data_IF_211814087169
#
_entry.id   IF_211814087169
#
_cell.length_a   1.000
_cell.length_b   1.000
_cell.length_c   1.000
_cell.angle_alpha   90.00
_cell.angle_beta   90.00
_cell.angle_gamma   90.00
#
_symmetry.space_group_name_H-M   'P 1'
#
loop_
_entity.id
_entity.type
_entity.pdbx_description
1 polymer ?
#
# COMPACT_ATOMS: atom_id res chain seq x y z
N UNK A 1 6.82 -20.63 13.87
CA UNK A 1 7.01 -19.35 13.15
C UNK A 1 7.16 -19.73 11.34
N UNK A 2 5.86 -18.59 10.79
CA UNK A 2 5.93 -17.99 9.56
C UNK A 2 7.15 -18.27 8.83
N UNK A 3 7.67 -19.25 8.06
CA UNK A 3 8.79 -19.01 6.98
C UNK A 3 8.41 -17.72 5.90
N UNK A 4 9.12 -16.85 6.07
CA UNK A 4 8.93 -15.80 4.62
C UNK A 4 10.38 -15.66 3.55
N UNK A 5 9.76 -15.40 2.39
CA UNK A 5 10.66 -15.45 1.19
C UNK A 5 10.42 -13.76 0.40
N UNK A 6 11.38 -13.08 0.23
CA UNK A 6 11.27 -12.06 -0.20
C UNK A 6 11.98 -12.06 -1.39
N UNK A 7 11.04 -11.56 -2.83
CA UNK A 7 11.32 -11.40 -3.83
C UNK A 7 11.80 -10.08 -4.10
N UNK A 8 12.54 -9.13 -4.82
CA UNK A 8 12.81 -8.04 -4.68
C UNK A 8 13.53 -7.39 -3.22
N UNK A 9 14.01 -8.21 -2.27
CA UNK A 9 14.37 -7.96 -0.92
C UNK A 9 15.13 -6.60 -0.52
N UNK A 10 16.04 -6.40 -1.82
CA UNK A 10 16.82 -5.04 -1.95
C UNK A 10 16.17 -3.53 -2.57
N UNK A 11 15.08 -3.55 -3.03
CA UNK A 11 14.05 -2.12 -3.31
C UNK A 11 13.81 -1.95 -1.54
N UNK A 12 12.97 -0.36 -1.97
CA UNK A 12 12.85 -0.36 -0.91
C UNK A 12 11.69 -0.44 0.23
N UNK A 13 10.64 -0.82 -0.82
CA UNK A 13 9.57 -1.65 0.38
C UNK A 13 10.17 -3.10 0.75
N UNK A 14 11.29 -4.00 0.14
CA UNK A 14 11.52 -5.28 0.33
C UNK A 14 12.47 -5.06 1.65
N UNK A 15 13.33 -3.97 1.65
CA UNK A 15 13.97 -3.43 2.68
C UNK A 15 13.49 -3.02 3.86
N UNK A 16 12.22 -2.48 4.06
CA UNK A 16 11.45 -2.62 4.65
C UNK A 16 10.51 -3.65 5.20
N UNK A 17 10.41 -4.62 4.20
CA UNK A 17 9.52 -5.82 4.85
C UNK A 17 10.62 -6.61 5.78
N UNK A 18 11.97 -6.50 5.35
CA UNK A 18 13.38 -6.98 6.14
C UNK A 18 13.24 -6.65 6.94
N UNK A 19 13.52 -5.20 7.31
CA UNK A 19 13.33 -4.57 8.78
C UNK A 19 11.77 -4.85 9.69
N UNK A 20 10.73 -4.76 8.98
CA UNK A 20 9.86 -5.30 9.96
C UNK A 20 9.87 -6.87 10.64
N UNK A 21 10.18 -7.59 9.51
CA UNK A 21 10.13 -8.83 9.54
C UNK A 21 11.09 -9.71 10.49
N UNK A 22 12.01 -8.81 10.42
CA UNK A 22 13.40 -9.02 11.36
C UNK A 22 12.82 -8.96 12.99
N UNK A 23 11.87 -8.09 13.24
CA UNK A 23 11.63 -7.81 14.45
C UNK A 23 10.22 -8.47 14.30
N UNK A 24 10.03 -9.67 13.85
CA UNK A 24 8.54 -10.03 14.33
C UNK A 24 8.38 -11.32 14.97
N UNK A 25 8.10 -11.02 16.07
CA UNK A 25 8.32 -12.32 16.77
C UNK A 25 7.41 -14.19 16.05
N UNK A 26 6.69 -13.90 15.30
CA UNK A 26 5.94 -15.26 14.99
C UNK A 26 6.58 -15.45 13.53
N UNK A 27 7.53 -14.82 12.55
CA UNK A 27 8.10 -15.04 11.62
C UNK A 27 9.84 -15.18 11.15
N UNK A 28 10.45 -15.47 10.75
CA UNK A 28 11.67 -15.90 10.14
C UNK A 28 11.76 -15.89 8.73
N UNK A 29 12.61 -14.89 8.28
CA UNK A 29 13.12 -14.77 6.70
C UNK A 29 14.04 -15.83 6.71
N UNK A 30 13.92 -16.44 5.27
CA UNK A 30 14.72 -17.49 5.39
C UNK A 30 15.02 -17.61 3.46
N UNK A 31 14.90 -16.60 2.78
CA UNK A 31 15.37 -16.49 1.39
C UNK A 31 15.11 -14.12 1.10
N UNK A 32 16.10 -14.31 0.77
CA UNK A 32 16.34 -12.24 0.64
C UNK A 32 16.70 -12.42 -1.16
N UNK A 33 15.50 -12.42 -1.93
CA UNK A 33 15.90 -12.38 -3.45
C UNK A 33 16.22 -11.14 -3.82
N UNK A 34 17.29 -10.87 -4.55
CA UNK A 34 17.75 -9.84 -5.30
C UNK A 34 18.65 -10.39 -6.63
N UNK A 35 17.66 -9.38 -8.03
CA UNK A 35 19.06 -10.15 -9.24
C UNK A 35 20.55 -9.43 -8.90
N UNK A 36 20.70 -8.34 -8.10
CA UNK A 36 21.49 -7.18 -8.34
C UNK A 36 22.71 -7.66 -7.48
N UNK A 37 22.39 -8.43 -6.39
CA UNK A 37 23.40 -8.80 -5.53
C UNK A 37 23.26 -10.04 -5.06
N UNK A 38 23.10 -11.04 -5.62
CA UNK A 38 23.64 -12.61 -5.62
C UNK A 38 24.32 -12.68 -5.06
N UNK A 39 24.60 -14.03 -3.46
CA UNK A 39 25.58 -13.97 -2.86
C UNK A 39 26.53 -13.03 -2.10
N UNK A 40 25.87 -11.66 -2.01
CA UNK A 40 26.49 -10.44 -1.01
C UNK A 40 25.60 -10.35 0.27
N UNK A 41 26.54 -10.49 1.09
CA UNK A 41 25.79 -10.29 2.65
C UNK A 41 24.54 -9.07 2.35
N UNK A 42 23.04 -9.79 2.81
CA UNK A 42 22.68 -8.67 3.12
C UNK A 42 22.82 -7.24 3.49
N UNK A 43 23.50 -7.19 4.75
CA UNK A 43 23.89 -6.00 5.78
C UNK A 43 24.81 -5.41 5.34
N UNK A 44 25.58 -5.69 3.91
CA UNK A 44 26.26 -4.97 3.20
C UNK A 44 25.86 -3.70 1.65
N UNK A 45 24.47 -4.66 1.20
CA UNK A 45 23.87 -3.32 0.78
C UNK A 45 23.02 -2.69 1.94
N UNK A 46 22.23 -3.23 2.97
CA UNK A 46 21.58 -2.03 3.91
C UNK A 46 22.66 -2.13 5.29
N UNK A 47 23.33 -1.18 5.37
CA UNK A 47 24.25 -1.19 6.73
C UNK A 47 23.86 -0.85 8.07
N UNK A 48 22.84 -0.20 7.86
CA UNK A 48 21.49 -0.24 8.99
C UNK A 48 21.14 -1.66 9.96
N UNK A 49 21.20 -2.95 9.07
CA UNK A 49 21.20 -4.01 9.86
C UNK A 49 22.62 -4.88 9.75
N UNK A 50 23.75 -4.25 9.98
CA UNK A 50 24.92 -4.29 9.99
C UNK A 50 24.98 -5.20 11.76
N UNK A 51 25.22 -6.65 11.60
CA UNK A 51 25.46 -7.80 13.11
C UNK A 51 23.98 -7.81 13.64
N UNK A 52 22.52 -7.18 12.81
CA UNK A 52 21.09 -7.61 12.86
C UNK A 52 20.69 -8.91 11.89
N UNK A 53 21.38 -8.98 10.62
CA UNK A 53 20.86 -9.60 9.33
C UNK A 53 22.16 -10.29 8.90
N UNK A 54 22.75 -11.16 9.00
CA UNK A 54 23.56 -12.26 8.62
C UNK A 54 23.09 -13.26 7.44
N UNK A 55 22.69 -12.85 6.53
CA UNK A 55 21.99 -13.48 5.76
C UNK A 55 22.65 -13.21 3.76
N UNK A 56 22.89 -14.44 3.08
CA UNK A 56 23.26 -13.77 1.61
C UNK A 56 22.20 -13.32 1.11
N UNK A 57 21.76 -12.83 0.08
CA UNK A 57 20.86 -12.23 -1.46
C UNK A 57 21.19 -13.39 -2.17
N UNK A 58 19.80 -14.14 -2.50
CA UNK A 58 19.57 -15.33 -3.56
C UNK A 58 19.00 -14.52 -4.61
N UNK A 59 18.67 -15.67 -5.60
CA UNK A 59 18.10 -15.18 -6.87
C UNK A 59 16.61 -15.31 -6.74
N UNK A 60 15.90 -14.77 -7.83
CA UNK A 60 14.32 -14.84 -7.62
C UNK A 60 14.07 -16.18 -8.15
N UNK A 61 14.35 -16.76 -7.94
CA UNK A 61 13.85 -18.71 -8.16
C UNK A 61 12.64 -18.86 -7.39
N UNK A 62 11.69 -18.47 -7.87
CA UNK A 62 10.37 -18.17 -7.15
C UNK A 62 9.82 -19.94 -6.92
N UNK A 63 10.29 -20.90 -7.54
CA UNK A 63 9.61 -22.07 -7.57
C UNK A 63 10.81 -23.09 -6.60
N UNK A 64 11.58 -22.83 -6.60
CA UNK A 64 12.76 -23.01 -5.98
C UNK A 64 12.73 -22.70 -4.09
N UNK A 65 11.85 -20.96 -4.08
CA UNK A 65 11.45 -20.72 -3.15
C UNK A 65 10.26 -21.17 -2.68
N UNK A 66 9.33 -21.55 -2.91
CA UNK A 66 7.89 -21.85 -2.60
C UNK A 66 8.29 -23.28 -1.55
N UNK A 67 9.25 -24.35 -2.05
CA UNK A 67 9.18 -25.48 -1.31
C UNK A 67 10.26 -25.71 0.36
N UNK A 68 10.54 -23.91 0.37
CA UNK A 68 11.00 -23.43 1.67
C UNK A 68 10.55 -22.53 2.52
N UNK A 69 9.27 -22.57 2.29
CA UNK A 69 8.17 -20.77 2.62
C UNK A 69 7.25 -21.24 2.97
N UNK A 70 6.22 -20.56 3.55
CA UNK A 70 5.00 -20.00 3.85
C UNK A 70 4.08 -19.48 3.35
N UNK A 71 5.27 -18.20 3.18
CA UNK A 71 5.19 -16.87 2.38
C UNK A 71 5.64 -16.52 1.34
N UNK A 72 5.50 -15.89 0.19
CA UNK A 72 6.16 -15.34 -0.54
C UNK A 72 5.56 -13.80 -0.80
N UNK A 73 6.77 -12.81 -0.33
CA UNK A 73 6.45 -11.54 -0.76
C UNK A 73 7.34 -11.27 -2.02
N UNK A 74 6.30 -10.47 -2.91
CA UNK A 74 7.30 -10.06 -4.10
C UNK A 74 7.42 -8.36 -4.46
N UNK A 75 8.07 -7.66 -4.16
CA UNK A 75 8.55 -6.42 -4.18
C UNK A 75 9.40 -5.84 -5.32
N UNK A 76 8.48 -5.95 -6.17
CA UNK A 76 9.05 -5.75 -7.87
C UNK A 76 8.58 -5.35 -8.40
N UNK A 77 9.21 -4.92 -9.66
CA UNK A 77 8.63 -4.10 -10.92
C UNK A 77 7.10 -4.56 -11.31
N UNK A 78 6.26 -3.77 -11.66
CA UNK A 78 4.79 -4.63 -12.61
C UNK A 78 5.82 -5.79 -13.56
N UNK A 79 4.37 -6.16 -13.86
CA UNK A 79 4.71 -7.54 -14.42
C UNK A 79 5.43 -8.95 -14.24
N UNK A 80 6.29 -8.84 -12.90
CA UNK A 80 7.52 -9.66 -12.76
C UNK A 80 6.69 -10.75 -11.50
N UNK A 81 5.66 -10.55 -10.80
CA UNK A 81 4.88 -11.25 -9.95
C UNK A 81 4.45 -12.21 -10.78
N UNK A 82 3.38 -11.66 -11.97
CA UNK A 82 2.65 -12.42 -12.80
C UNK A 82 3.48 -13.11 -13.76
N UNK A 83 4.52 -12.87 -14.11
CA UNK A 83 5.82 -13.99 -15.13
C UNK A 83 5.70 -15.10 -14.28
N UNK A 84 6.26 -14.68 -12.86
CA UNK A 84 6.95 -15.98 -11.84
C UNK A 84 5.92 -16.97 -11.79
N UNK A 85 4.06 -16.51 -11.14
CA UNK A 85 3.79 -17.26 -10.53
C UNK A 85 2.54 -17.94 -11.19
N UNK A 86 2.54 -19.58 -10.66
CA UNK A 86 1.96 -20.33 -11.48
C UNK A 86 1.27 -21.44 -10.42
N UNK A 87 0.51 -22.41 -11.06
CA UNK A 87 -0.93 -23.06 -10.09
C UNK A 87 0.19 -24.11 -8.56
N UNK A 88 1.45 -24.60 -9.31
CA UNK A 88 2.52 -25.30 -8.07
C UNK A 88 2.59 -24.14 -7.30
N UNK A 89 3.32 -22.93 -7.59
CA UNK A 89 3.76 -22.33 -6.09
C UNK A 89 2.64 -22.18 -5.35
N UNK A 90 1.30 -21.82 -5.95
CA UNK A 90 0.13 -21.15 -5.33
C UNK A 90 -0.17 -22.50 -3.95
N UNK A 91 -0.02 -23.50 -5.08
CA UNK A 91 -0.42 -25.21 -4.06
C UNK A 91 0.33 -25.48 -3.03
N UNK A 92 1.44 -24.73 -3.01
CA UNK A 92 2.71 -25.12 -1.92
C UNK A 92 2.83 -24.11 -0.81
N UNK A 93 2.82 -22.78 -1.42
CA UNK A 93 2.86 -21.28 -0.46
C UNK A 93 1.82 -20.45 -0.37
N UNK A 94 1.57 -19.35 -0.20
CA UNK A 94 0.60 -17.85 -0.10
C UNK A 94 1.61 -16.89 -0.92
N UNK A 95 1.01 -16.01 -1.90
CA UNK A 95 1.78 -15.13 -2.53
C UNK A 95 1.35 -13.93 -1.93
N UNK A 96 2.25 -12.77 -1.60
CA UNK A 96 1.69 -11.38 -1.39
C UNK A 96 2.14 -10.15 -2.34
N UNK A 97 1.41 -9.87 -3.44
CA UNK A 97 1.93 -9.64 -4.48
C UNK A 97 1.86 -7.70 -4.08
N UNK A 98 3.40 -7.15 -3.36
CA UNK A 98 3.34 -5.62 -3.72
C UNK A 98 3.69 -4.86 -4.84
N UNK A 99 3.42 -5.80 -5.78
CA UNK A 99 3.32 -4.97 -7.23
C UNK A 99 2.40 -4.79 -7.67
N UNK A 100 1.46 -4.36 -9.12
CA UNK A 100 0.03 -4.14 -9.10
C UNK A 100 -0.13 -5.08 -10.28
N UNK A 101 0.23 -6.53 -10.22
CA UNK A 101 -0.14 -6.98 -11.19
C UNK A 101 -1.43 -7.99 -10.85
N UNK A 102 -1.95 -7.86 -9.77
CA UNK A 102 -3.11 -8.41 -9.07
C UNK A 102 -4.70 -7.70 -8.95
N UNK A 103 -4.33 -6.55 -8.70
CA UNK A 103 -4.71 -5.53 -8.28
C UNK A 103 -6.17 -4.86 -8.68
N UNK A 104 -6.17 -5.03 -9.95
CA UNK A 104 -7.48 -4.25 -10.79
C UNK A 104 -7.89 -5.60 -11.66
N UNK A 105 -8.90 -6.05 -11.77
CA UNK A 105 -9.75 -7.07 -11.71
C UNK A 105 -9.76 -6.92 -13.76
N UNK A 106 -9.80 -5.62 -14.45
CA UNK A 106 -10.14 -5.66 -15.26
C UNK A 106 -8.83 -5.87 -16.56
N UNK A 107 -8.50 -6.62 -16.52
CA UNK A 107 -7.16 -7.01 -17.43
C UNK A 107 -6.81 -6.28 -18.43
N UNK A 108 -8.04 -5.57 -19.62
CA UNK A 108 -7.54 -4.81 -20.32
C UNK A 108 -7.13 -3.31 -19.88
N UNK A 109 -8.09 -3.04 -18.91
CA UNK A 109 -7.60 -1.91 -17.85
C UNK A 109 -6.29 -1.73 -17.18
N UNK A 110 -6.07 -3.11 -16.87
CA UNK A 110 -4.32 -3.08 -16.39
C UNK A 110 -3.39 -2.95 -17.35
N UNK A 111 -3.89 -4.05 -18.74
CA UNK A 111 -3.38 -3.80 -20.20
C UNK A 111 -2.68 -2.14 -20.12
N UNK A 112 -3.95 -1.26 -20.41
CA UNK A 112 -3.98 -0.14 -21.06
C UNK A 112 -2.89 0.88 -20.19
N UNK A 113 -3.55 0.87 -18.55
CA UNK A 113 -2.84 1.71 -17.86
C UNK A 113 -0.75 1.23 -17.77
N UNK A 114 -0.90 0.11 -17.38
CA UNK A 114 0.30 -0.22 -17.65
C UNK A 114 1.43 -0.69 -19.02
N UNK A 115 0.70 -0.33 -19.71
CA UNK A 115 1.67 -0.88 -20.68
C UNK A 115 2.31 -1.98 -21.33
N UNK A 116 1.79 -2.91 -20.57
CA UNK A 116 2.24 -4.27 -20.78
C UNK A 116 1.08 -5.46 -20.58
N UNK A 117 1.74 -6.70 -21.63
CA UNK A 117 0.84 -7.66 -21.41
C UNK A 117 0.84 -8.30 -19.83
N UNK A 118 -0.62 -8.63 -19.49
CA UNK A 118 -0.41 -9.54 -17.96
C UNK A 118 -0.50 -11.17 -18.24
N UNK A 119 1.07 -11.44 -17.91
CA UNK A 119 1.65 -12.77 -18.01
C UNK A 119 0.48 -14.13 -17.24
N UNK A 120 -0.27 -13.93 -16.53
CA UNK A 120 -0.99 -14.65 -15.54
C UNK A 120 -2.14 -14.29 -15.22
N UNK A 121 -3.16 -13.88 -16.11
CA UNK A 121 -4.92 -13.18 -16.01
C UNK A 121 -5.77 -14.17 -15.38
N UNK A 122 -5.52 -15.94 -15.71
CA UNK A 122 -5.71 -16.52 -14.92
C UNK A 122 -6.28 -16.48 -13.42
N UNK A 123 -5.31 -15.99 -12.64
CA UNK A 123 -5.36 -16.07 -10.94
C UNK A 123 -5.86 -14.28 -11.17
N UNK A 124 -6.45 -13.45 -11.47
CA UNK A 124 -6.43 -12.25 -11.15
C UNK A 124 -7.90 -12.24 -10.55
N UNK A 125 -8.50 -13.48 -11.24
CA UNK A 125 -9.99 -13.36 -10.29
C UNK A 125 -10.20 -13.87 -8.65
N UNK A 126 -9.13 -14.87 -8.54
CA UNK A 126 -8.81 -15.28 -7.19
C UNK A 126 -8.02 -14.53 -6.11
N UNK A 127 -7.41 -13.04 -6.89
CA UNK A 127 -6.32 -12.47 -5.79
C UNK A 127 -7.14 -11.47 -5.28
N UNK A 128 -7.34 -11.56 -3.74
CA UNK A 128 -7.89 -10.86 -2.98
C UNK A 128 -7.22 -9.19 -2.88
N UNK A 129 -8.06 -8.21 -2.82
CA UNK A 129 -7.27 -6.80 -2.49
C UNK A 129 -7.01 -6.56 -1.01
N UNK A 130 -5.39 -6.42 -1.18
CA UNK A 130 -5.18 -6.72 0.30
C UNK A 130 -5.37 -5.44 1.55
N UNK A 131 -6.17 -4.95 1.07
CA UNK A 131 -6.73 -3.84 2.14
C UNK A 131 -7.25 -4.04 3.66
N UNK A 132 -6.45 -4.70 4.37
CA UNK A 132 -7.56 -5.58 5.53
C UNK A 132 -8.54 -4.40 6.21
N UNK A 133 -8.85 -3.31 6.44
CA UNK A 133 -9.65 -3.03 6.98
C UNK A 133 -11.34 -2.95 5.79
N UNK A 134 -11.15 -3.25 4.73
CA UNK A 134 -11.85 -3.75 3.82
C UNK A 134 -12.28 -5.06 3.79
N UNK A 135 -11.20 -5.95 3.46
CA UNK A 135 -11.30 -7.21 2.97
C UNK A 135 -10.64 -8.11 3.80
N UNK A 136 -10.87 -8.01 5.33
CA UNK A 136 -10.04 -8.64 6.46
C UNK A 136 -10.79 -10.68 6.13
N UNK A 137 -12.00 -10.76 6.30
CA UNK A 137 -12.62 -12.20 5.86
C UNK A 137 -12.29 -12.73 4.86
N UNK A 138 -12.00 -12.15 3.52
CA UNK A 138 -11.55 -12.56 2.08
C UNK A 138 -10.17 -12.79 2.24
N UNK A 139 -9.19 -12.00 2.67
CA UNK A 139 -7.58 -12.02 2.72
C UNK A 139 -7.30 -13.40 3.68
N UNK A 140 -8.20 -13.58 4.86
CA UNK A 140 -7.88 -14.89 5.35
C UNK A 140 -7.61 -16.39 5.21
N UNK A 141 -8.69 -16.39 3.71
CA UNK A 141 -8.63 -17.42 2.91
C UNK A 141 -8.01 -17.59 1.52
N UNK A 142 -7.47 -16.24 1.71
CA UNK A 142 -6.69 -15.96 0.39
C UNK A 142 -5.70 -17.26 0.01
N UNK A 143 -4.76 -17.24 -1.34
CA UNK A 143 -4.14 -18.09 -1.35
C UNK A 143 -2.81 -17.25 -2.09
N UNK A 144 -3.24 -16.11 -2.72
CA UNK A 144 -3.01 -14.92 -3.82
C UNK A 144 -3.45 -13.71 -3.03
N UNK A 145 -2.78 -12.29 -2.74
CA UNK A 145 -3.02 -11.32 -2.22
C UNK A 145 -2.32 -9.92 -2.61
N UNK A 146 -3.12 -9.20 -3.68
CA UNK A 146 -2.96 -8.11 -4.54
C UNK A 146 -2.27 -7.01 -3.46
N UNK A 147 -1.14 -6.45 -2.88
CA UNK A 147 -1.35 -5.72 -1.81
C UNK A 147 -1.03 -4.21 -2.14
N UNK A 148 -2.66 -3.29 -1.84
CA UNK A 148 -2.25 -1.95 -2.19
C UNK A 148 -1.26 -1.04 -2.79
N UNK A 149 -1.13 -0.20 -3.51
CA UNK A 149 -0.71 0.66 -4.04
C UNK A 149 -0.45 1.96 -2.65
N UNK A 150 0.39 2.26 -2.33
CA UNK A 150 0.69 3.75 -1.46
C UNK A 150 -0.17 4.58 -1.44
N UNK A 151 -0.41 5.39 -2.49
CA UNK A 151 -1.22 6.25 -2.81
C UNK A 151 -2.91 5.82 -2.68
N UNK A 152 -3.03 4.27 -3.08
CA UNK A 152 -4.67 3.93 -2.82
C UNK A 152 -4.73 3.51 -1.63
N UNK A 153 -3.96 2.73 -0.82
CA UNK A 153 -4.01 2.59 0.14
C UNK A 153 -4.69 3.77 1.12
N UNK A 154 -3.62 5.11 1.10
CA UNK A 154 -4.41 6.63 1.74
C UNK A 154 -5.51 7.11 1.44
N UNK A 155 -5.61 7.05 -0.17
CA UNK A 155 -6.98 7.80 -0.98
C UNK A 155 -7.92 6.57 -0.56
N UNK A 156 -8.03 5.38 -0.55
CA UNK A 156 -9.20 4.81 -0.51
C UNK A 156 -9.59 4.36 0.53
N UNK A 157 -8.53 4.22 1.79
CA UNK A 157 -9.15 4.51 3.58
C UNK A 157 -10.10 6.20 3.78
N UNK A 158 -9.20 6.95 2.92
CA UNK A 158 -9.98 8.02 3.39
C UNK A 158 -11.35 8.49 3.10
N UNK A 159 -11.46 7.68 1.99
CA UNK A 159 -12.75 8.00 0.87
C UNK A 159 -13.98 7.19 1.39
N UNK A 160 -13.84 6.12 1.91
CA UNK A 160 -14.35 4.74 1.81
C UNK A 160 -15.73 4.79 2.14
N UNK A 161 -15.68 5.40 3.71
CA UNK A 161 -16.95 5.38 4.46
C UNK A 161 -17.83 6.43 3.81
N UNK A 162 -17.36 7.21 3.24
CA UNK A 162 -18.77 8.36 2.58
C UNK A 162 -19.22 7.62 1.22
N UNK A 163 -18.25 6.92 0.78
CA UNK A 163 -18.30 6.32 -0.15
C UNK A 163 -19.11 5.46 -0.60
N UNK A 164 -19.36 4.33 0.64
CA UNK A 164 -19.91 3.19 0.60
C UNK A 164 -21.32 3.61 1.78
N UNK A 165 -21.70 4.83 2.02
CA UNK A 165 -23.06 5.40 2.48
C UNK A 165 -23.59 6.18 1.17
N UNK A 166 -23.11 6.48 0.17
CA UNK A 166 -23.63 7.03 -0.68
C UNK A 166 -23.59 8.50 -0.24
N UNK A 167 -22.92 9.31 0.24
CA UNK A 167 -22.81 10.79 0.85
C UNK A 167 -22.34 11.69 0.06
N UNK A 168 -21.42 11.00 -0.47
CA UNK A 168 -20.75 12.03 -1.78
C UNK A 168 -20.78 11.86 -3.19
N UNK A 169 -21.09 12.73 -3.96
CA UNK A 169 -21.45 12.42 -5.46
C UNK A 169 -19.59 12.27 -5.99
N UNK A 170 -19.41 10.63 -6.19
CA UNK A 170 -18.33 10.48 -6.76
C UNK A 170 -18.24 11.02 -8.05
N UNK A 171 -18.72 11.49 -8.82
CA UNK A 171 -18.00 12.41 -10.67
C UNK A 171 -17.33 13.43 -9.68
N UNK A 172 -17.71 13.80 -8.90
CA UNK A 172 -16.60 15.50 -8.50
C UNK A 172 -15.36 15.09 -7.09
N UNK A 173 -15.45 13.95 -7.31
CA UNK A 173 -14.29 13.20 -6.61
C UNK A 173 -12.44 13.51 -6.71
N UNK A 174 -12.19 14.78 -6.18
CA UNK A 174 -10.60 14.99 -6.66
C UNK A 174 -9.78 15.23 -5.62
N UNK A 175 -8.76 13.89 -5.90
CA UNK A 175 -7.45 13.65 -5.11
C UNK A 175 -6.27 14.74 -5.22
N UNK A 176 -6.06 14.76 -4.54
CA UNK A 176 -5.02 15.68 -4.55
C UNK A 176 -3.62 15.27 -3.53
N UNK A 177 -2.70 14.38 -3.69
CA UNK A 177 -1.73 13.01 -3.35
C UNK A 177 -0.44 14.16 -3.29
N UNK A 178 0.60 14.01 -2.24
CA UNK A 178 1.64 14.30 -1.76
C UNK A 178 2.61 12.90 -1.62
N UNK A 179 3.56 12.80 -2.04
CA UNK A 179 4.51 12.11 -1.39
C UNK A 179 5.81 11.56 -1.52
N UNK A 180 6.22 11.60 -0.17
CA UNK A 180 7.92 11.43 -0.50
C UNK A 180 8.56 10.86 -1.25
N UNK A 181 9.99 10.79 -1.96
CA UNK A 181 10.52 10.22 -2.82
C UNK A 181 10.97 8.77 -2.89
N UNK A 182 11.09 8.55 -1.55
CA UNK A 182 10.97 6.93 -1.54
C UNK A 182 10.31 5.74 -2.41
N UNK A 183 8.86 6.87 -2.61
CA UNK A 183 8.06 5.97 -3.32
C UNK A 183 8.17 5.36 -4.83
N UNK A 184 9.18 6.35 -5.37
CA UNK A 184 10.12 6.32 -6.51
C UNK A 184 10.42 4.79 -6.44
N UNK A 185 10.93 4.68 -5.77
CA UNK A 185 11.89 3.28 -5.63
C UNK A 185 13.31 3.65 -5.28
N UNK A 186 14.16 2.77 -6.01
CA UNK A 186 15.70 2.78 -5.23
C UNK A 186 16.45 3.02 -6.44
N UNK A 187 15.41 2.61 -8.01
CA UNK A 187 16.65 2.56 -8.88
C UNK A 187 16.54 4.16 -9.24
N UNK A 188 18.10 4.43 -9.78
CA UNK A 188 18.48 5.82 -10.14
C UNK A 188 18.31 6.38 -11.17
N UNK A 189 17.25 7.77 -10.95
CA UNK A 189 16.65 8.65 -12.08
C UNK A 189 17.05 9.84 -11.99
N UNK A 190 17.10 10.51 -13.10
CA UNK A 190 16.95 11.98 -13.34
C UNK A 190 16.33 12.87 -12.21
N UNK A 191 14.79 12.48 -12.61
CA UNK A 191 13.98 12.68 -11.78
C UNK A 191 14.20 12.74 -10.37
N UNK A 192 15.00 11.56 -9.65
CA UNK A 192 14.73 11.46 -8.01
C UNK A 192 16.73 12.08 -7.83
N UNK A 193 17.03 12.43 -8.09
CA UNK A 193 18.41 12.81 -7.41
C UNK A 193 18.30 14.11 -6.86
N UNK A 194 19.55 14.15 -5.80
CA UNK A 194 18.95 15.29 -5.03
C UNK A 194 18.84 16.05 -5.35
N UNK A 195 19.71 16.79 -6.35
CA UNK A 195 19.53 18.18 -6.60
C UNK A 195 18.41 18.70 -7.57
N UNK A 196 17.81 17.36 -8.08
CA UNK A 196 16.49 18.18 -8.90
C UNK A 196 15.23 17.67 -7.71
N UNK A 197 15.24 17.43 -6.77
CA UNK A 197 13.89 16.86 -5.64
C UNK A 197 14.09 17.80 -4.56
N UNK A 198 15.26 18.30 -4.12
CA UNK A 198 15.51 19.17 -3.16
C UNK A 198 14.84 20.50 -3.42
N UNK A 199 14.00 21.37 -2.28
CA UNK A 199 13.61 22.54 -2.48
C UNK A 199 12.38 22.66 -3.95
N UNK A 200 12.38 21.15 -4.10
CA UNK A 200 11.41 21.18 -5.29
C UNK A 200 10.02 20.42 -5.22
N UNK A 201 9.29 21.04 -5.73
CA UNK A 201 7.48 20.51 -5.16
C UNK A 201 7.02 19.87 -6.67
N UNK A 202 6.55 19.35 -7.43
CA UNK A 202 6.50 18.85 -8.50
C UNK A 202 4.90 17.81 -8.90
N UNK A 203 4.10 18.34 -9.40
CA UNK A 203 3.07 17.36 -9.94
C UNK A 203 3.82 16.35 -11.04
N UNK A 204 3.06 15.06 -11.11
CA UNK A 204 3.40 14.53 -12.07
C UNK A 204 2.45 13.12 -12.52
N UNK A 205 2.49 12.73 -13.77
CA UNK A 205 1.42 11.56 -14.18
C UNK A 205 0.20 12.12 -14.08
N UNK A 206 -0.14 13.48 -14.07
CA UNK A 206 -1.45 13.67 -14.12
C UNK A 206 -2.60 13.28 -14.98
N UNK A 207 -3.49 12.90 -14.69
CA UNK A 207 -4.79 12.40 -15.92
C UNK A 207 -4.08 10.88 -16.14
N UNK A 208 -2.92 10.51 -15.87
CA UNK A 208 -2.40 9.27 -16.39
C UNK A 208 -1.34 8.05 -15.30
N UNK A 209 -1.37 8.42 -14.04
CA UNK A 209 -0.96 7.96 -13.05
C UNK A 209 -1.95 6.76 -12.48
N UNK A 210 -0.83 5.51 -12.43
CA UNK A 210 -0.99 3.97 -12.78
C UNK A 210 -2.40 3.80 -11.74
N UNK A 211 -2.41 4.70 -10.64
CA UNK A 211 -3.18 4.32 -9.53
C UNK A 211 -4.23 5.06 -9.58
N UNK A 212 -4.61 5.52 -10.36
CA UNK A 212 -6.12 5.75 -10.42
C UNK A 212 -7.13 5.20 -10.69
N UNK A 213 -6.97 3.98 -11.72
CA UNK A 213 -7.52 2.79 -11.82
C UNK A 213 -8.20 2.05 -10.92
N UNK A 214 -7.09 1.64 -9.75
CA UNK A 214 -6.96 1.05 -8.86
C UNK A 214 -8.16 1.80 -7.77
N UNK A 215 -8.02 3.04 -7.76
CA UNK A 215 -8.58 3.99 -6.81
C UNK A 215 -10.01 3.95 -7.12
N UNK A 216 -10.02 3.78 -8.49
CA UNK A 216 -12.06 4.00 -9.40
C UNK A 216 -12.63 2.62 -9.02
N UNK A 217 -11.72 1.52 -9.68
CA UNK A 217 -12.00 0.44 -9.25
C UNK A 217 -12.87 0.07 -7.84
N UNK A 218 -12.02 0.21 -6.91
CA UNK A 218 -11.96 -0.15 -4.99
C UNK A 218 -13.54 1.03 -4.11
N UNK A 219 -13.28 2.14 -4.88
CA UNK A 219 -14.69 3.15 -4.43
C UNK A 219 -15.50 3.32 -5.51
N UNK A 220 -15.36 2.30 -6.12
CA UNK A 220 -16.42 2.03 -6.97
C UNK A 220 -17.35 0.61 -6.73
N UNK A 221 -16.62 -0.24 -5.98
CA UNK A 221 -16.76 -1.25 -5.19
C UNK A 221 -18.10 -0.75 -4.06
N UNK A 222 -17.24 0.37 -3.25
CA UNK A 222 -17.96 0.59 -2.21
C UNK A 222 -18.68 1.67 -2.38
N UNK A 223 -19.52 1.93 -3.19
CA UNK A 223 -20.11 2.92 -4.00
C UNK A 223 -21.44 2.53 -5.03
N UNK A 224 -21.02 1.61 -5.17
CA UNK A 224 -21.94 0.45 -6.08
C UNK A 224 -22.23 1.24 -7.34
N UNK A 225 -21.02 1.93 -7.55
CA UNK A 225 -21.44 2.06 -9.30
C UNK A 225 -20.08 2.77 -10.00
N UNK A 226 -20.18 3.22 -11.22
CA UNK A 226 -18.88 2.84 -11.75
C UNK A 226 -18.49 4.40 -11.83
N UNK A 227 -16.92 4.12 -10.73
CA UNK A 227 -16.60 5.50 -10.85
C UNK A 227 -15.30 6.61 -11.80
N UNK A 228 -15.22 7.46 -12.03
CA UNK A 228 -14.19 8.40 -12.71
C UNK A 228 -14.16 9.56 -12.07
N UNK A 229 -12.69 9.77 -11.49
CA UNK A 229 -12.46 10.75 -10.26
C UNK A 229 -10.98 10.92 -11.03
N UNK A 230 -10.49 12.31 -10.80
CA UNK A 230 -9.29 12.75 -10.79
C UNK A 230 -8.48 12.95 -9.64
N UNK A 231 -7.12 12.16 -9.87
CA UNK A 231 -6.21 11.80 -9.40
C UNK A 231 -4.64 12.55 -9.37
N UNK A 232 -4.27 13.56 -8.55
CA UNK A 232 -3.29 14.58 -8.98
C UNK A 232 -1.81 14.31 -8.31
N UNK A 233 -0.93 13.10 -7.96
CA UNK A 233 0.02 13.27 -7.64
C UNK A 233 0.97 14.02 -7.19
N UNK A 234 2.00 14.29 -6.58
CA UNK A 234 3.13 14.99 -6.07
C UNK A 234 3.92 14.68 -5.60
N UNK A 235 5.44 14.82 -6.03
CA UNK A 235 6.61 14.91 -5.49
C UNK A 235 6.77 15.64 -4.54
N UNK A 236 7.21 15.43 -3.52
CA UNK A 236 7.62 16.35 -2.41
C UNK A 236 9.02 16.23 -1.54
N UNK A 237 9.90 17.24 -1.59
CA UNK A 237 11.23 17.17 -0.92
C UNK A 237 11.08 16.58 0.52
N UNK A 238 10.53 15.02 0.90
CA UNK A 238 10.94 14.37 2.45
C UNK A 238 11.19 13.17 1.57
N UNK A 239 11.44 12.15 2.40
CA UNK A 239 12.01 11.10 1.73
C UNK A 239 10.77 9.78 2.26
N UNK A 240 9.39 10.25 3.20
CA UNK A 240 8.61 9.51 3.44
C UNK A 240 7.25 10.19 3.70
N UNK A 241 6.09 9.43 3.32
CA UNK A 241 5.35 10.24 3.88
C UNK A 241 4.43 10.13 2.43
N UNK A 242 2.84 10.07 2.74
CA UNK A 242 1.69 10.42 1.84
C UNK A 242 0.77 11.18 2.57
N UNK A 243 0.74 12.22 2.01
CA UNK A 243 -0.73 12.87 2.59
C UNK A 243 -1.19 13.38 1.30
N UNK A 244 -2.61 13.01 1.57
CA UNK A 244 -3.69 13.44 0.64
C UNK A 244 -4.42 14.31 1.31
N UNK A 245 -5.33 15.44 -0.33
CA UNK A 245 -6.54 15.82 0.58
C UNK A 245 -7.36 15.68 -0.76
N UNK A 246 -8.42 15.56 -0.29
CA UNK A 246 -9.46 14.76 -1.36
C UNK A 246 -11.06 15.83 -0.85
N UNK A 247 -11.57 16.25 -2.11
CA UNK A 247 -12.57 17.07 -2.17
C UNK A 247 -13.83 16.34 -3.41
N UNK A 248 -14.83 16.63 -2.10
CA UNK A 248 -16.34 16.26 -3.30
C UNK A 248 -17.19 16.94 -2.87
N UNK A 249 -18.69 16.74 -3.82
CA UNK A 249 -19.70 17.43 -3.14
C UNK A 249 -20.48 16.60 -2.45
N UNK A 250 -21.15 16.83 -0.94
CA UNK A 250 -22.39 16.49 -0.30
C UNK A 250 -23.51 15.85 -1.40
N UNK A 251 -24.07 14.80 -1.73
CA UNK A 251 -25.50 14.27 -1.98
C UNK A 251 -26.53 14.75 -1.32
N UNK A 252 -26.67 15.25 0.23
CA UNK A 252 -28.01 15.65 0.93
C UNK A 252 -26.76 16.58 2.02
N UNK A 253 -27.45 16.98 2.89
CA UNK A 253 -27.02 17.89 4.14
C UNK A 253 -26.79 17.02 5.23
N UNK A 254 -25.78 17.36 5.70
CA UNK A 254 -24.97 16.51 6.84
C UNK A 254 -24.89 17.15 7.83
N UNK A 255 -24.62 16.38 9.34
CA UNK A 255 -23.87 17.19 10.21
C UNK A 255 -22.41 16.68 10.25
N UNK A 256 -21.04 17.18 11.32
CA UNK A 256 -19.91 16.62 11.30
C UNK A 256 -20.16 15.62 12.34
N UNK A 257 -20.77 15.62 13.30
CA UNK A 257 -21.18 14.44 14.36
C UNK A 257 -21.82 13.28 13.44
N UNK A 258 -22.78 13.54 12.80
CA UNK A 258 -23.03 12.37 11.62
C UNK A 258 -22.01 11.58 10.93
N UNK A 259 -20.78 12.34 10.22
CA UNK A 259 -20.13 12.20 9.55
C UNK A 259 -18.98 10.98 10.11
N UNK A 260 -18.95 11.91 11.13
CA UNK A 260 -17.83 11.29 12.98
C UNK A 260 -18.33 9.84 12.73
N UNK A 261 -19.98 9.61 13.65
CA UNK A 261 -20.23 8.49 13.45
C UNK A 261 -19.76 7.44 12.55
N UNK A 262 -20.25 7.98 11.48
CA UNK A 262 -19.70 6.98 10.14
C UNK A 262 -18.83 6.89 10.05
N UNK A 263 -17.23 7.43 10.28
CA UNK A 263 -15.85 7.15 10.41
C UNK A 263 -15.73 6.14 11.39
N UNK A 264 -16.48 6.63 12.53
CA UNK A 264 -16.27 5.44 13.84
C UNK A 264 -17.06 4.12 13.57
N UNK A 265 -18.00 4.08 13.17
CA UNK A 265 -18.67 2.88 12.71
C UNK A 265 -17.69 1.97 12.12
N UNK A 266 -16.87 2.29 10.95
CA UNK A 266 -16.37 1.69 9.84
C UNK A 266 -14.80 1.19 10.87
N UNK A 267 -13.99 2.44 10.94
CA UNK A 267 -12.57 2.31 12.12
C UNK A 267 -12.64 2.28 12.99
N UNK A 268 -13.64 2.97 14.39
CA UNK A 268 -13.61 2.55 15.80
C UNK A 268 -12.82 1.54 16.34
N UNK A 269 -12.74 0.41 15.46
CA UNK A 269 -12.08 -0.93 15.98
C UNK A 269 -10.56 -1.14 15.07
N UNK A 270 -10.54 -0.62 14.12
CA UNK A 270 -9.32 -0.74 13.45
C UNK A 270 -8.12 -0.23 13.78
N UNK A 271 -7.12 -1.23 14.09
CA UNK A 271 -5.80 -1.13 15.16
C UNK A 271 -5.13 0.08 14.31
N UNK A 272 -4.90 0.37 13.30
CA UNK A 272 -4.28 0.96 12.54
C UNK A 272 -4.38 2.43 12.16
N UNK A 273 -5.89 2.69 11.88
CA UNK A 273 -6.60 3.56 11.40
C UNK A 273 -7.11 5.02 13.34
N UNK A 274 -6.47 5.79 12.94
CA UNK A 274 -6.55 7.32 14.12
C UNK A 274 -7.54 8.44 13.10
N UNK A 275 -8.71 8.26 14.11
CA UNK A 275 -9.75 9.31 13.49
C UNK A 275 -9.15 10.53 14.26
N UNK A 276 -8.81 11.63 13.89
CA UNK A 276 -8.24 12.73 14.11
C UNK A 276 -9.56 13.48 14.92
N UNK A 277 -8.93 14.56 15.80
CA UNK A 277 -9.66 15.29 16.56
C UNK A 277 -9.91 16.55 16.15
N UNK A 278 -11.54 17.12 15.96
CA UNK A 278 -11.81 18.19 15.28
C UNK A 278 -10.71 19.30 15.15
N UNK A 279 -10.58 20.21 14.08
CA UNK A 279 -9.33 20.99 13.33
C UNK A 279 -7.80 20.67 13.43
N UNK A 280 -7.89 19.16 13.77
CA UNK A 280 -6.27 18.86 14.01
C UNK A 280 -6.45 18.36 12.19
N UNK A 281 -5.60 18.54 11.79
CA UNK A 281 -4.92 18.27 10.66
C UNK A 281 -3.70 17.16 10.35
N UNK A 282 -3.39 16.33 9.60
CA UNK A 282 -2.67 15.02 9.80
C UNK A 282 -1.30 15.79 9.53
N UNK A 283 -0.45 14.92 9.69
CA UNK A 283 0.89 15.32 9.25
C UNK A 283 1.42 13.94 9.08
N UNK A 284 2.48 14.11 8.03
CA UNK A 284 3.49 12.98 7.43
C UNK A 284 4.31 12.22 9.10
N UNK A 285 4.76 13.53 9.59
CA UNK A 285 5.57 13.19 10.78
C UNK A 285 5.30 12.37 11.61
N UNK A 286 3.76 12.60 12.12
CA UNK A 286 2.96 11.56 12.75
C UNK A 286 2.79 10.34 12.79
N UNK A 287 3.18 9.64 11.37
CA UNK A 287 2.67 8.11 10.61
C UNK A 287 3.76 7.42 10.71
N UNK A 288 5.28 8.51 10.27
CA UNK A 288 6.19 8.04 9.54
C UNK A 288 6.78 6.89 10.42
N UNK A 289 7.64 5.47 9.71
CA UNK A 289 7.83 4.62 10.57
C UNK A 289 7.14 3.82 10.87
N UNK A 290 5.17 4.02 10.72
CA UNK A 290 4.60 3.13 11.70
C UNK A 290 3.46 2.68 10.79
N UNK A 291 2.77 1.72 11.32
CA UNK A 291 1.39 1.56 10.10
C UNK A 291 0.32 2.24 9.94
N UNK A 292 0.53 3.23 11.16
CA UNK A 292 -1.09 4.07 11.23
C UNK A 292 -1.41 4.79 9.92
N UNK A 293 -2.76 4.96 9.99
CA UNK A 293 -2.94 6.19 8.97
C UNK A 293 -3.93 6.93 9.92
N UNK A 294 -3.64 8.31 9.53
CA UNK A 294 -4.22 9.42 10.48
C UNK A 294 -5.48 10.08 9.27
N UNK A 295 -6.83 9.69 9.81
CA UNK A 295 -7.77 10.72 8.78
C UNK A 295 -8.61 11.85 9.55
N UNK A 296 -8.95 12.93 8.82
CA UNK A 296 -9.64 13.98 9.41
C UNK A 296 -10.55 14.33 8.35
N UNK A 297 -11.30 15.02 8.37
CA UNK A 297 -12.69 15.94 7.44
C UNK A 297 -13.12 16.61 7.79
N UNK A 298 -13.50 17.81 7.29
CA UNK A 298 -13.89 19.05 7.29
C UNK A 298 -15.25 19.83 6.42
N UNK A 299 -16.22 19.76 6.30
CA UNK A 299 -17.05 20.06 5.59
C UNK A 299 -16.57 21.85 5.74
N UNK A 300 -17.07 22.34 4.32
CA UNK A 300 -16.65 23.74 4.00
C UNK A 300 -18.44 24.01 3.66
N UNK A 301 -18.96 24.78 4.39
CA UNK A 301 -20.41 25.40 4.63
C UNK A 301 -20.65 26.40 3.58
N UNK A 302 -19.66 26.66 2.76
CA UNK A 302 -19.98 28.16 1.64
C UNK A 302 -20.02 27.20 0.58
N UNK A 303 -19.50 25.71 0.46
CA UNK A 303 -19.71 25.14 -0.65
C UNK A 303 -20.06 24.04 -1.43
N UNK A 304 -20.27 23.42 0.15
CA UNK A 304 -21.67 22.47 0.54
C UNK A 304 -20.56 20.76 -0.27
N UNK A 305 -19.23 21.06 0.24
CA UNK A 305 -17.99 20.27 -0.25
C UNK A 305 -17.76 19.50 1.41
N UNK A 306 -17.83 18.39 1.13
CA UNK A 306 -16.75 17.39 2.01
C UNK A 306 -14.97 17.90 1.63
N UNK A 307 -13.92 18.08 3.04
CA UNK A 307 -12.73 18.10 2.34
C UNK A 307 -12.37 16.84 3.38
N UNK A 308 -11.56 16.01 2.61
CA UNK A 308 -11.29 14.73 3.44
C UNK A 308 -9.44 14.53 3.68
N UNK A 309 -9.03 14.27 4.51
CA UNK A 309 -7.33 14.59 4.53
C UNK A 309 -6.79 13.08 5.61
N UNK A 310 -5.93 12.45 4.20
CA UNK A 310 -5.17 11.10 4.88
C UNK A 310 -3.70 11.45 5.11
N UNK A 311 -3.59 10.66 6.42
CA UNK A 311 -1.47 10.24 6.18
C UNK A 311 -1.16 9.25 6.11
N UNK A 312 -0.24 8.71 6.11
CA UNK A 312 -0.19 7.53 5.98
C UNK A 312 2.27 7.33 6.10
N UNK A 313 2.76 6.63 6.32
CA UNK A 313 4.33 6.45 5.86
C UNK A 313 3.84 5.46 4.47
N UNK A 314 4.20 5.94 3.43
CA UNK A 314 3.99 5.33 1.78
C UNK A 314 5.06 3.82 2.10
N UNK A 315 6.04 3.69 2.75
CA UNK A 315 6.82 2.18 2.78
C UNK A 315 6.43 1.25 3.62
N UNK A 316 5.43 1.85 5.01
CA UNK A 316 4.97 0.69 5.62
C UNK A 316 3.23 0.78 5.83
N UNK A 317 2.41 1.63 6.10
CA UNK A 317 1.14 1.10 5.88
C UNK A 317 0.71 1.44 4.08
N UNK A 318 1.67 2.14 3.56
CA UNK A 318 1.60 2.04 2.07
C UNK A 318 2.17 0.68 1.19
N UNK A 319 3.07 -0.22 1.82
CA UNK A 319 3.11 -0.85 1.56
C UNK A 319 3.64 -2.34 2.08
N UNK A 320 5.08 -1.93 2.92
CA UNK A 320 5.68 -3.33 3.53
C UNK A 320 4.64 -3.42 5.21
N UNK A 321 4.22 -2.73 5.68
CA UNK A 321 3.15 -2.83 6.89
C UNK A 321 2.34 -3.52 6.66
N UNK A 322 1.68 -2.71 5.87
CA UNK A 322 -0.15 -3.55 4.95
C UNK A 322 0.26 -5.11 4.65
N UNK A 323 1.45 -5.15 4.10
CA UNK A 323 1.96 -6.34 3.32
C UNK A 323 1.95 -7.40 4.68
N UNK A 324 2.81 -7.28 5.44
CA UNK A 324 3.14 -7.92 7.09
C UNK A 324 1.64 -8.31 7.64
N UNK A 325 0.48 -6.87 7.92
CA UNK A 325 -0.76 -7.26 8.34
C UNK A 325 -1.82 -8.01 7.44
N UNK A 326 -1.43 -8.15 5.78
CA UNK A 326 -2.35 -8.89 5.31
C UNK A 326 -1.57 -10.57 6.05
N UNK A 327 -0.02 -10.28 5.80
CA UNK A 327 0.36 -12.38 6.34
C UNK A 327 -0.11 -12.52 7.63
N UNK A 328 -0.64 -11.24 8.57
CA UNK A 328 -0.80 -12.14 9.73
C UNK A 328 -2.32 -11.94 9.62
N UNK A 329 -2.88 -11.80 8.95
CA UNK A 329 -4.33 -12.21 8.63
C UNK A 329 -4.51 -13.76 8.07
N UNK A 330 -3.27 -13.96 7.15
CA UNK A 330 -3.16 -15.47 6.31
C UNK A 330 -2.86 -16.25 7.29
N UNK A 331 -1.94 -16.09 8.28
CA UNK A 331 -1.86 -17.30 9.11
C UNK A 331 -2.26 -17.31 10.46
N UNK A 332 -3.95 -16.42 10.73
CA UNK A 332 -4.31 -16.09 12.20
C UNK A 332 -3.75 -15.30 13.29
N UNK A 333 -2.12 -14.65 12.77
CA UNK A 333 -2.11 -13.61 13.55
C UNK A 333 -2.91 -12.61 14.42
N UNK A 334 -2.60 -11.62 15.35
CA UNK A 334 -3.10 -10.53 15.43
C UNK A 334 -2.75 -9.40 14.11
N UNK A 335 -3.43 -8.42 13.77
CA UNK A 335 -2.95 -7.93 12.77
C UNK A 335 -1.80 -7.10 12.91
N UNK A 336 -1.64 -6.64 14.38
CA UNK A 336 -1.10 -5.79 14.91
C UNK A 336 0.82 -6.61 15.11
N UNK A 337 0.72 -7.91 14.92
CA UNK A 337 2.26 -8.32 15.63
C UNK A 337 3.33 -8.19 14.48
N UNK A 338 4.49 -7.90 15.24
CA UNK A 338 5.74 -7.05 14.90
C UNK A 338 4.98 -5.64 13.87
N UNK A 339 4.49 -5.24 13.67
CA UNK A 339 3.50 -3.76 13.52
C UNK A 339 3.13 -2.89 14.46
N UNK A 340 3.50 -2.77 15.66
CA UNK A 340 3.71 -2.01 17.04
C UNK A 340 4.81 -0.95 16.82
N UNK A 341 4.78 -0.72 15.82
CA UNK A 341 5.63 0.54 15.56
C UNK A 341 5.22 1.94 16.32
N UNK A 342 6.04 2.88 17.09
CA UNK A 342 5.56 4.07 17.69
C UNK A 342 6.45 5.02 16.10
N UNK A 343 5.30 5.55 15.77
CA UNK A 343 6.02 6.94 14.63
C UNK A 343 7.29 7.36 15.54
N UNK A 344 8.16 7.95 14.45
CA UNK A 344 9.45 8.57 14.52
C UNK A 344 9.22 9.83 14.84
N UNK A 345 9.75 10.34 15.89
CA UNK A 345 9.59 11.84 16.07
C UNK A 345 10.71 12.99 16.46
N UNK A 346 11.70 13.61 16.13
CA UNK A 346 11.32 14.81 14.80
C UNK A 346 11.45 13.94 13.54
#
# INVERSE_FOLDING_TARGET
MIKAGIIGSTGYAGGELVRILTGHKGAEIKWYGSRSYIDQNYADVYRNLFQIVDAKCMDDNMDALADQVDVIFTATPQGLCASLINEEILSKTKVIDLSADFRIKDVSVYEEWYKIEHKSPQFIEEAVYGLCEINREKIKNARLVANPGCYTTCSILTAYPLAKEGLIDMNTLIIDAKSGTSGAGRGAKVANLYCEVNENIKAYAVGSHRHTPEIEEQLGYAANETVKLSFTPHLVPMNRGILVTEYASLKKDVTKEEIREIYETYYGKEPFIRILDDGVCPETKWVEGSNYADIVFQIDPRTNRIILMGAIDNLVKGAAGQAVQNMNLLFGYKEQEGLELIPMFP
#
